data_IF_748431449587
#
_entry.id   IF_748431449587
#
_cell.length_a   1.000
_cell.length_b   1.000
_cell.length_c   1.000
_cell.angle_alpha   90.00
_cell.angle_beta   90.00
_cell.angle_gamma   90.00
#
_symmetry.space_group_name_H-M   'P 1'
#
loop_
_entity.id
_entity.type
_entity.pdbx_description
1 polymer ?
#
# COMPACT_ATOMS: atom_id res chain seq x y z
N UNK A 1 -0.59 12.61 -4.97
CA UNK A 1 0.37 11.79 -4.75
C UNK A 1 0.13 10.30 -4.31
N UNK A 2 0.64 9.13 -4.83
CA UNK A 2 0.13 7.82 -4.14
C UNK A 2 1.62 7.05 -3.97
N UNK A 3 1.14 6.71 -2.19
CA UNK A 3 2.16 6.02 -2.03
C UNK A 3 1.37 4.05 -2.07
N UNK A 4 2.70 3.50 -2.64
CA UNK A 4 2.28 1.97 -2.74
C UNK A 4 3.31 1.41 -1.87
N UNK A 5 3.07 0.75 -1.02
CA UNK A 5 3.80 -0.43 -0.14
C UNK A 5 2.99 -1.86 -0.35
N UNK A 6 4.32 -2.80 -0.08
CA UNK A 6 4.36 -4.01 -1.09
C UNK A 6 4.19 -3.64 -2.03
N UNK A 7 4.45 -3.38 -3.06
CA UNK A 7 4.31 -2.74 -4.47
C UNK A 7 4.41 -4.23 -5.41
N UNK A 8 5.97 -4.96 -5.41
CA UNK A 8 5.88 -5.86 -6.23
C UNK A 8 6.39 -4.89 -7.64
N UNK A 9 6.05 -5.68 -8.48
CA UNK A 9 6.89 -4.76 -9.90
C UNK A 9 5.62 -3.81 -9.70
N UNK A 10 5.05 -3.02 -9.31
CA UNK A 10 4.30 -2.29 -9.45
C UNK A 10 2.87 -2.03 -9.97
N UNK A 11 2.50 -3.16 -10.53
CA UNK A 11 1.70 -3.09 -11.61
C UNK A 11 0.49 -2.03 -10.84
N UNK A 12 0.00 -1.91 -10.43
CA UNK A 12 -1.14 -1.18 -9.72
C UNK A 12 -0.94 0.69 -9.45
N UNK A 13 0.28 0.83 -9.63
CA UNK A 13 0.84 2.20 -8.76
C UNK A 13 1.08 2.30 -10.25
N UNK A 14 1.50 2.04 -11.40
CA UNK A 14 2.45 2.18 -12.32
C UNK A 14 0.60 2.30 -13.73
N UNK A 15 -0.15 1.79 -13.25
CA UNK A 15 -1.59 1.44 -13.89
C UNK A 15 -2.29 2.63 -13.66
N UNK A 16 -2.04 3.55 -12.56
CA UNK A 16 -2.77 4.38 -12.09
C UNK A 16 -2.20 6.00 -12.46
N UNK A 17 -0.01 5.67 -12.80
CA UNK A 17 0.39 6.88 -12.58
C UNK A 17 0.28 7.83 -13.52
N UNK A 18 -0.14 7.89 -14.90
CA UNK A 18 -0.54 8.72 -15.79
C UNK A 18 -1.38 9.64 -14.91
N UNK A 19 -2.64 9.25 -13.91
CA UNK A 19 -3.66 10.04 -13.11
C UNK A 19 -3.40 10.85 -12.24
N UNK A 20 -1.59 10.71 -12.08
CA UNK A 20 -1.22 10.65 -10.68
C UNK A 20 -0.05 12.03 -10.64
N UNK A 21 0.32 12.83 -10.04
CA UNK A 21 1.45 13.82 -9.40
C UNK A 21 2.69 12.88 -9.46
N UNK A 22 2.49 12.15 -8.65
CA UNK A 22 3.84 11.47 -8.09
C UNK A 22 3.60 9.97 -7.65
N UNK A 23 4.24 9.01 -8.15
CA UNK A 23 3.89 7.92 -7.03
C UNK A 23 4.84 7.08 -6.41
N UNK A 24 5.05 6.33 -5.07
CA UNK A 24 6.28 6.18 -4.60
C UNK A 24 5.85 4.86 -4.50
N UNK A 25 6.32 3.62 -4.93
CA UNK A 25 6.20 2.73 -5.12
C UNK A 25 7.57 1.67 -3.64
N UNK A 26 6.99 1.22 -2.47
CA UNK A 26 7.97 0.27 -1.82
C UNK A 26 7.99 -1.44 -1.57
N UNK A 27 8.89 -1.38 -1.95
CA UNK A 27 9.10 -3.15 -2.12
C UNK A 27 10.12 -3.35 -1.50
N UNK A 28 10.67 -5.03 -0.71
CA UNK A 28 11.57 -5.36 0.11
C UNK A 28 12.26 -5.90 -0.89
N UNK A 29 12.08 -5.97 -2.25
CA UNK A 29 12.52 -7.18 -3.29
C UNK A 29 13.11 -6.19 -4.21
N UNK A 30 14.61 -6.09 -3.97
CA UNK A 30 15.22 -5.39 -5.67
C UNK A 30 14.73 -6.29 -7.30
N UNK A 31 14.60 -7.17 -7.26
CA UNK A 31 14.20 -7.99 -8.34
C UNK A 31 12.84 -7.20 -8.54
N UNK A 32 12.14 -7.24 -7.77
CA UNK A 32 10.58 -7.19 -8.09
C UNK A 32 10.60 -5.59 -8.28
N UNK A 33 11.19 -4.39 -7.92
CA UNK A 33 11.56 -3.25 -7.94
C UNK A 33 12.46 -2.89 -9.80
N UNK A 34 13.56 -3.71 -10.16
CA UNK A 34 14.27 -4.14 -11.19
C UNK A 34 12.76 -4.10 -12.12
N UNK A 35 11.81 -5.21 -12.55
CA UNK A 35 10.76 -5.69 -13.00
C UNK A 35 10.01 -3.85 -13.04
N UNK A 36 9.70 -3.57 -11.85
CA UNK A 36 8.89 -1.97 -12.28
C UNK A 36 9.58 -0.85 -12.98
N UNK A 37 10.81 -0.95 -12.42
CA UNK A 37 11.78 0.20 -13.84
C UNK A 37 11.84 -0.08 -14.29
N UNK A 38 11.78 -1.01 -15.13
CA UNK A 38 11.55 -1.36 -16.57
C UNK A 38 10.09 -1.70 -17.23
N UNK A 39 9.24 -1.90 -16.61
CA UNK A 39 7.58 -1.55 -16.94
C UNK A 39 7.57 0.21 -17.24
N UNK A 40 7.33 1.04 -15.83
CA UNK A 40 7.84 2.16 -15.61
C UNK A 40 8.24 2.91 -16.90
N UNK A 41 9.86 2.32 -17.56
CA UNK A 41 10.42 2.91 -18.64
C UNK A 41 9.65 2.81 -20.00
N UNK A 42 9.38 1.54 -20.22
CA UNK A 42 8.70 0.50 -21.29
C UNK A 42 7.25 1.08 -21.71
N UNK A 43 6.66 2.04 -20.79
CA UNK A 43 5.28 2.80 -21.06
C UNK A 43 5.63 3.77 -20.38
N UNK A 44 6.68 4.82 -20.64
CA UNK A 44 6.93 6.02 -20.72
C UNK A 44 6.36 6.69 -19.21
N UNK A 45 6.65 6.17 -17.85
CA UNK A 45 5.98 6.78 -16.78
C UNK A 45 7.21 6.97 -16.53
N UNK A 46 7.42 8.37 -16.05
CA UNK A 46 8.56 9.44 -15.17
C UNK A 46 8.34 9.95 -14.34
N UNK A 47 6.98 9.46 -13.66
CA UNK A 47 6.62 10.17 -12.34
C UNK A 47 6.69 9.22 -11.01
N UNK A 48 7.09 8.32 -10.99
CA UNK A 48 7.00 7.21 -10.12
C UNK A 48 8.51 6.62 -9.67
N UNK A 49 8.63 6.95 -8.38
CA UNK A 49 9.98 6.55 -7.49
C UNK A 49 9.76 4.71 -7.08
N UNK A 50 10.62 4.42 -7.10
CA UNK A 50 10.71 3.21 -6.54
C UNK A 50 11.92 2.74 -5.13
N UNK A 51 11.93 2.67 -3.98
CA UNK A 51 12.60 2.49 -2.32
C UNK A 51 12.36 1.10 -2.25
N UNK A 52 14.01 0.34 -2.24
CA UNK A 52 13.94 -0.61 -1.78
C UNK A 52 14.18 -0.98 -0.28
N UNK A 53 13.38 -1.78 0.78
CA UNK A 53 13.54 -1.77 1.93
C UNK A 53 12.14 -2.47 3.07
N UNK A 54 12.67 -2.30 3.49
CA UNK A 54 11.43 -2.82 4.98
C UNK A 54 10.47 -1.86 4.78
N UNK A 55 9.07 -2.38 5.11
CA UNK A 55 7.56 -1.20 4.61
C UNK A 55 8.00 -0.15 5.90
N UNK A 56 8.11 -0.58 7.06
CA UNK A 56 7.72 0.01 8.19
C UNK A 56 9.09 1.03 8.54
N UNK A 57 9.86 0.66 7.84
CA UNK A 57 11.45 1.67 8.11
C UNK A 57 11.66 2.46 6.60
N UNK A 58 11.37 2.27 5.54
CA UNK A 58 11.21 2.98 4.25
C UNK A 58 10.03 3.77 4.89
N UNK A 59 8.68 3.29 5.32
CA UNK A 59 7.54 4.18 5.15
C UNK A 59 8.29 5.56 6.33
N UNK A 60 8.88 5.01 7.31
CA UNK A 60 8.81 6.19 8.52
C UNK A 60 10.36 7.03 7.93
N UNK A 61 10.89 6.56 6.83
CA UNK A 61 12.26 7.52 6.46
C UNK A 61 11.34 8.37 5.74
N UNK A 62 10.39 7.79 4.84
CA UNK A 62 9.45 9.13 4.15
C UNK A 62 8.65 10.13 4.99
N UNK A 63 7.94 9.85 5.95
CA UNK A 63 7.43 10.65 6.81
C UNK A 63 8.75 11.46 7.42
N UNK A 64 9.92 11.25 7.61
CA UNK A 64 10.75 11.88 8.36
C UNK A 64 11.07 13.04 7.32
N UNK A 65 11.07 12.45 5.69
CA UNK A 65 11.39 13.73 4.77
C UNK A 65 10.36 14.67 4.07
N UNK A 66 9.18 14.50 5.23
CA UNK A 66 8.07 15.33 5.09
C UNK A 66 6.90 14.67 3.94
N UNK A 67 6.92 13.28 3.11
CA UNK A 67 6.22 12.94 2.41
C UNK A 67 4.70 13.16 3.40
N UNK A 68 3.72 13.32 2.55
CA UNK A 68 2.09 13.30 2.21
C UNK A 68 1.45 13.25 1.35
N UNK A 69 1.64 11.46 1.07
CA UNK A 69 0.55 10.84 0.59
C UNK A 69 -0.83 11.34 0.65
N UNK A 70 -1.60 11.73 -0.75
CA UNK A 70 -2.77 11.70 -0.71
C UNK A 70 -4.06 10.64 -0.43
N UNK A 71 -2.97 9.66 -0.98
CA UNK A 71 -3.47 8.18 -1.05
C UNK A 71 -2.82 7.03 -0.43
N UNK A 72 -3.00 6.11 -0.05
CA UNK A 72 -1.34 4.77 0.53
C UNK A 72 -2.65 3.78 0.06
N UNK A 73 -1.81 2.75 -1.07
CA UNK A 73 -2.15 1.21 -1.09
C UNK A 73 -1.23 0.42 -0.47
N UNK A 74 -1.78 -0.58 0.19
CA UNK A 74 -1.14 -1.33 1.41
C UNK A 74 -1.52 -2.81 0.99
N UNK A 75 -0.49 -3.99 0.17
CA UNK A 75 -0.42 -5.03 -0.35
C UNK A 75 0.57 -5.96 0.76
N UNK A 76 0.19 -5.96 1.90
CA UNK A 76 1.16 -7.13 2.90
C UNK A 76 1.11 -8.43 2.91
N UNK A 77 1.97 -8.73 3.04
CA UNK A 77 2.23 -10.45 3.08
C UNK A 77 1.22 -10.78 4.52
N UNK A 78 1.13 -12.20 4.20
CA UNK A 78 0.11 -12.91 5.11
C UNK A 78 -0.14 -12.42 6.17
N UNK A 79 0.94 -12.22 7.22
CA UNK A 79 1.28 -11.06 8.19
C UNK A 79 0.81 -10.10 8.64
N UNK A 80 0.34 -9.06 7.67
CA UNK A 80 -0.35 -7.90 7.53
C UNK A 80 0.60 -6.51 8.12
N UNK A 81 0.47 -5.23 7.89
CA UNK A 81 1.31 -4.42 8.29
C UNK A 81 1.82 -4.44 9.63
N UNK A 82 0.82 -4.61 10.32
CA UNK A 82 1.27 -4.42 11.84
C UNK A 82 1.34 -2.82 12.37
N UNK A 83 1.07 -2.95 13.55
CA UNK A 83 1.16 -1.52 13.95
C UNK A 83 1.84 -0.32 13.67
N UNK A 84 3.34 -0.50 14.24
CA UNK A 84 3.93 0.50 13.69
C UNK A 84 3.93 1.03 12.36
N UNK A 85 3.74 0.51 11.27
CA UNK A 85 3.22 0.53 9.73
C UNK A 85 1.82 1.31 9.65
N UNK A 86 1.05 1.15 10.49
CA UNK A 86 0.00 2.28 10.79
C UNK A 86 -0.36 3.03 11.47
N UNK A 87 0.30 3.27 12.38
CA UNK A 87 0.74 4.53 13.40
C UNK A 87 1.69 5.56 12.11
N UNK A 88 2.52 4.99 11.80
CA UNK A 88 3.56 5.74 10.07
C UNK A 88 2.51 6.39 9.23
N UNK A 89 1.69 5.84 8.85
CA UNK A 89 1.10 5.65 7.56
C UNK A 89 0.21 6.61 7.99
N UNK A 90 -0.60 6.88 9.65
CA UNK A 90 -1.40 7.32 9.89
C UNK A 90 -1.13 8.97 10.35
N UNK A 91 0.72 8.85 10.89
CA UNK A 91 0.73 10.66 11.02
C UNK A 91 1.14 11.07 9.75
N UNK A 92 1.35 10.06 8.38
CA UNK A 92 1.91 10.89 6.90
C UNK A 92 0.18 11.33 6.92
N UNK A 93 -0.65 11.12 7.47
CA UNK A 93 -2.35 11.58 7.36
C UNK A 93 -2.83 11.61 5.99
N UNK A 94 -3.16 10.53 4.85
CA UNK A 94 -3.52 10.10 3.97
C UNK A 94 -4.70 10.17 3.95
N UNK A 95 -5.58 11.06 2.92
CA UNK A 95 -7.15 11.49 2.98
C UNK A 95 -8.12 9.59 2.97
N UNK A 96 -7.03 8.73 2.45
CA UNK A 96 -7.63 7.00 2.07
C UNK A 96 -6.41 6.25 2.02
N UNK A 97 -6.76 5.09 2.57
CA UNK A 97 -6.00 3.95 2.15
C UNK A 97 -6.71 2.82 1.53
N UNK A 98 -5.91 2.56 0.70
CA UNK A 98 -6.75 1.00 0.40
C UNK A 98 -5.98 -0.04 0.41
N UNK A 99 -6.64 -1.10 1.52
CA UNK A 99 -5.61 -2.10 1.97
C UNK A 99 -6.19 -3.46 0.79
N UNK A 100 -5.51 -4.13 0.28
CA UNK A 100 -5.24 -4.97 -0.20
C UNK A 100 -4.91 -6.60 0.84
N UNK A 101 -5.64 -7.33 1.53
CA UNK A 101 -5.40 -8.32 1.73
C UNK A 101 -5.72 -9.50 1.60
N UNK A 102 -4.58 -10.83 1.57
CA UNK A 102 -5.26 -12.29 1.53
C UNK A 102 -5.15 -13.02 3.18
N UNK A 103 -5.91 -12.67 3.85
CA UNK A 103 -6.22 -13.00 4.82
C UNK A 103 -6.92 -11.94 5.95
N UNK A 104 -7.96 -12.48 5.96
CA UNK A 104 -9.27 -11.24 6.85
C UNK A 104 -9.02 -11.74 8.41
N UNK A 105 -8.13 -12.58 9.11
CA UNK A 105 -7.92 -11.94 10.12
C UNK A 105 -7.01 -10.90 10.45
N UNK A 106 -6.19 -11.18 10.17
CA UNK A 106 -4.78 -10.31 10.17
C UNK A 106 -5.56 -8.28 9.43
N UNK A 107 -6.12 -8.55 8.44
CA UNK A 107 -6.97 -7.09 7.97
C UNK A 107 -7.83 -6.90 8.67
N UNK A 108 -8.20 -7.95 9.89
CA UNK A 108 -9.44 -7.10 11.11
C UNK A 108 -8.44 -6.66 12.00
N UNK A 109 -7.29 -7.14 12.30
CA UNK A 109 -6.41 -6.40 13.10
C UNK A 109 -5.89 -5.21 13.01
N UNK A 110 -5.32 -4.91 11.61
CA UNK A 110 -4.63 -4.12 10.86
C UNK A 110 -5.94 -2.71 11.31
N UNK A 111 -7.31 -2.98 10.48
CA UNK A 111 -8.23 -2.30 10.43
C UNK A 111 -8.52 -1.94 11.77
N UNK A 112 -8.32 -2.12 13.01
CA UNK A 112 -8.48 -2.12 14.28
C UNK A 112 -7.77 -0.98 14.78
N UNK A 113 -6.00 -1.20 14.24
CA UNK A 113 -5.19 0.19 14.77
C UNK A 113 -5.73 1.17 13.50
N UNK A 114 -5.48 1.20 12.40
CA UNK A 114 -6.16 2.58 11.89
C UNK A 114 -7.19 3.27 12.73
N UNK A 115 -8.52 2.37 12.74
CA UNK A 115 -9.35 2.86 13.73
C UNK A 115 -9.43 3.78 15.08
N UNK A 116 -8.29 3.11 15.94
CA UNK A 116 -7.44 3.78 16.77
C UNK A 116 -6.20 4.76 16.70
N UNK A 117 -6.04 5.12 15.58
CA UNK A 117 -5.60 6.27 14.67
C UNK A 117 -6.21 6.94 13.71
N UNK A 118 -7.72 7.25 14.06
CA UNK A 118 -9.01 8.32 13.25
C UNK A 118 -9.21 7.74 11.58
N UNK A 119 -9.29 6.63 11.49
CA UNK A 119 -9.81 5.93 10.38
C UNK A 119 -10.57 5.23 10.53
N UNK A 120 -11.35 5.37 9.85
CA UNK A 120 -13.14 4.52 9.46
C UNK A 120 -12.64 3.70 8.58
N UNK A 121 -12.82 2.59 8.57
CA UNK A 121 -13.05 1.45 7.15
C UNK A 121 -14.12 1.89 7.07
N UNK A 122 -14.84 1.97 5.26
CA UNK A 122 -16.07 2.73 4.56
C UNK A 122 -16.39 1.03 3.76
N UNK A 123 -15.95 0.57 3.50
CA UNK A 123 -16.11 -0.77 2.75
C UNK A 123 -15.04 -1.73 2.57
N UNK A 124 -15.39 -2.98 2.98
CA UNK A 124 -14.90 -4.41 2.51
C UNK A 124 -15.46 -4.64 1.55
N UNK A 125 -15.26 -5.27 0.47
CA UNK A 125 -14.91 -6.27 -1.01
C UNK A 125 -14.73 -8.13 -1.00
N UNK A 126 -14.76 -8.82 -0.71
CA UNK A 126 -14.18 -9.94 -0.55
C UNK A 126 -14.03 -10.53 -2.32
N UNK A 127 -12.84 -10.93 -2.27
CA UNK A 127 -12.80 -11.36 -3.74
C UNK A 127 -12.41 -12.65 -3.61
N UNK A 128 -12.99 -14.10 -4.33
CA UNK A 128 -12.52 -15.42 -4.59
C UNK A 128 -11.40 -15.34 -5.58
N UNK A 129 -10.36 -15.49 -5.16
CA UNK A 129 -9.19 -14.82 -6.17
C UNK A 129 -8.53 -16.85 -5.95
N UNK A 130 -9.11 -17.48 -4.42
CA UNK A 130 -8.43 -18.50 -4.24
C UNK A 130 -9.26 -19.41 -4.53
N UNK A 131 -10.14 -20.16 -5.08
CA UNK A 131 -11.38 -20.92 -5.36
C UNK A 131 -11.08 -22.36 -5.29
N UNK A 132 -12.18 -22.54 -3.93
CA UNK A 132 -11.78 -24.70 -3.31
C UNK A 132 -10.93 -24.50 -2.00
N UNK A 133 -10.55 -22.70 -1.80
CA UNK A 133 -9.85 -22.84 -0.39
C UNK A 133 -10.33 -21.59 0.63
N UNK A 134 -9.89 -22.14 1.78
CA UNK A 134 -10.03 -21.25 2.56
C UNK A 134 -9.54 -19.75 2.71
N UNK A 135 -8.94 -19.18 1.90
CA UNK A 135 -8.53 -18.02 1.71
C UNK A 135 -9.37 -17.23 0.66
N UNK A 136 -9.28 -16.14 1.45
CA UNK A 136 -10.29 -14.76 0.66
C UNK A 136 -9.14 -13.71 0.44
N UNK A 137 -9.06 -13.41 -0.60
CA UNK A 137 -8.65 -11.98 -0.71
C UNK A 137 -9.86 -11.12 -0.51
N UNK A 138 -9.38 -9.54 0.49
CA UNK A 138 -10.49 -8.57 0.34
C UNK A 138 -9.88 -7.52 0.21
N UNK A 139 -10.23 -6.49 -0.42
CA UNK A 139 -10.32 -5.18 -0.50
C UNK A 139 -10.80 -4.22 0.27
N UNK A 140 -9.68 -3.37 1.27
CA UNK A 140 -10.78 -2.33 2.14
C UNK A 140 -10.18 -1.28 1.79
N UNK A 141 -11.45 -0.48 1.56
CA UNK A 141 -11.17 1.32 2.01
C UNK A 141 -11.43 1.87 3.00
N UNK A 142 -10.31 2.59 3.66
CA UNK A 142 -9.94 3.04 4.48
C UNK A 142 -10.30 4.90 4.47
N UNK A 143 -10.96 5.43 5.17
CA UNK A 143 -10.80 6.67 5.17
C UNK A 143 -10.56 7.92 6.67
N UNK A 144 -10.01 8.95 6.77
CA UNK A 144 -9.66 9.65 7.48
C UNK A 144 -10.88 10.71 7.63
N UNK A 145 -11.28 10.40 9.53
CA UNK A 145 -12.55 11.02 9.77
C UNK A 145 -12.42 12.35 9.77
#
# INVERSE_FOLDING_TARGET
TLLDVGSGPATISLALAQKLKNVYALDYSTEMLNYANENAKANGIENARFICGDASDAAFQLEKEGLKPDCVILDPPRKGCGEELVKTISRMSPSRVVYVSCDPATLARDLKFFTENGYTPKEITPCDMFSGTSHVESVALIERN
#
